data_IF_218846078661
#
_entry.id   IF_218846078661
#
_cell.length_a   1.000
_cell.length_b   1.000
_cell.length_c   1.000
_cell.angle_alpha   90.00
_cell.angle_beta   90.00
_cell.angle_gamma   90.00
#
_symmetry.space_group_name_H-M   'P 1'
#
loop_
_entity.id
_entity.type
_entity.pdbx_description
1 polymer ?
#
# COMPACT_ATOMS: atom_id res chain seq x y z
N UNK A 1 56.81 5.84 -44.58
CA UNK A 1 57.66 5.29 -44.00
C UNK A 1 57.23 3.56 -44.39
N UNK A 2 58.66 2.91 -45.30
CA UNK A 2 58.36 1.71 -45.88
C UNK A 2 58.94 0.48 -45.16
N UNK A 3 58.99 -0.86 -45.65
CA UNK A 3 59.65 -2.00 -44.89
C UNK A 3 58.61 -3.19 -43.93
N UNK A 4 57.76 -4.09 -44.57
CA UNK A 4 57.89 -5.22 -45.26
C UNK A 4 58.41 -6.35 -43.83
N UNK A 5 58.47 -7.15 -43.81
CA UNK A 5 57.66 -8.02 -44.51
C UNK A 5 57.12 -9.88 -43.49
N UNK A 6 56.44 -10.68 -43.99
CA UNK A 6 56.60 -12.07 -44.14
C UNK A 6 56.70 -13.28 -42.44
N UNK A 7 55.88 -14.21 -42.07
CA UNK A 7 54.57 -14.74 -43.32
C UNK A 7 54.41 -15.79 -42.30
N UNK A 8 52.91 -16.07 -42.89
CA UNK A 8 52.46 -17.29 -43.54
C UNK A 8 52.33 -18.45 -42.66
N UNK A 9 51.08 -19.39 -42.60
CA UNK A 9 50.58 -19.73 -43.47
C UNK A 9 49.33 -20.57 -42.30
N UNK A 10 48.13 -20.68 -42.79
CA UNK A 10 47.32 -20.95 -43.81
C UNK A 10 46.63 -22.18 -42.65
N UNK A 11 45.40 -22.51 -42.35
CA UNK A 11 44.51 -23.82 -41.95
C UNK A 11 44.22 -24.83 -43.12
N UNK A 12 44.37 -26.07 -42.63
CA UNK A 12 42.93 -27.17 -42.75
C UNK A 12 43.86 -27.91 -43.11
N UNK A 13 42.87 -29.17 -41.72
CA UNK A 13 42.65 -30.63 -42.12
C UNK A 13 43.22 -31.31 -41.86
N UNK A 14 42.91 -32.74 -41.04
CA UNK A 14 42.93 -33.79 -41.18
C UNK A 14 43.49 -34.49 -39.47
N UNK A 15 41.99 -34.57 -38.73
CA UNK A 15 41.30 -36.02 -38.04
C UNK A 15 42.34 -37.51 -38.14
N UNK A 16 42.44 -38.21 -36.95
CA UNK A 16 42.06 -39.42 -36.92
C UNK A 16 43.57 -40.04 -36.35
N UNK A 17 43.34 -40.98 -34.70
CA UNK A 17 43.23 -41.80 -34.38
C UNK A 17 45.30 -42.50 -34.40
N UNK A 18 45.80 -43.29 -33.37
CA UNK A 18 44.77 -44.05 -31.79
C UNK A 18 46.20 -44.71 -30.85
N UNK A 19 45.68 -44.98 -29.66
CA UNK A 19 46.36 -45.99 -28.94
C UNK A 19 47.86 -45.70 -29.16
N UNK A 20 48.62 -46.65 -28.08
CA UNK A 20 47.95 -47.36 -26.48
C UNK A 20 49.17 -47.09 -25.95
N UNK A 21 48.93 -47.03 -24.45
CA UNK A 21 49.68 -48.02 -23.40
C UNK A 21 49.60 -47.34 -22.34
N UNK A 22 48.33 -47.87 -20.94
CA UNK A 22 48.89 -47.97 -19.61
C UNK A 22 48.30 -49.18 -19.05
N UNK A 23 48.90 -50.28 -19.21
CA UNK A 23 48.73 -51.55 -18.65
C UNK A 23 48.26 -51.09 -17.12
N UNK A 24 47.05 -51.81 -16.52
CA UNK A 24 46.82 -52.01 -15.21
C UNK A 24 46.61 -53.32 -14.92
N UNK A 25 47.73 -53.78 -14.01
CA UNK A 25 47.34 -55.22 -13.11
C UNK A 25 46.18 -55.69 -12.76
N UNK A 26 46.34 -57.25 -12.92
CA UNK A 26 44.61 -57.93 -12.90
C UNK A 26 44.34 -57.78 -11.22
N UNK A 27 42.93 -57.32 -11.21
CA UNK A 27 42.44 -57.34 -9.61
C UNK A 27 41.98 -58.57 -9.00
N UNK A 28 42.16 -58.77 -7.51
CA UNK A 28 41.79 -59.87 -6.97
C UNK A 28 40.59 -60.34 -6.82
N UNK A 29 39.85 -61.54 -6.88
CA UNK A 29 38.42 -62.30 -7.07
C UNK A 29 37.44 -61.35 -6.07
N UNK A 30 38.16 -61.16 -4.90
CA UNK A 30 37.52 -60.58 -4.12
C UNK A 30 37.02 -58.58 -4.02
N UNK A 31 37.99 -58.13 -5.43
CA UNK A 31 37.60 -56.66 -5.87
C UNK A 31 36.97 -56.66 -6.81
N UNK A 32 37.03 -58.03 -7.88
CA UNK A 32 35.60 -58.07 -8.96
C UNK A 32 33.71 -58.30 -8.19
N UNK A 33 33.99 -58.92 -7.42
CA UNK A 33 32.87 -58.57 -6.49
C UNK A 33 32.63 -57.06 -6.48
N UNK A 34 33.37 -56.47 -5.79
CA UNK A 34 33.06 -55.06 -4.99
C UNK A 34 32.98 -54.13 -5.89
N UNK A 35 33.30 -54.88 -7.18
CA UNK A 35 33.28 -53.79 -8.77
C UNK A 35 31.84 -53.82 -9.41
N UNK A 36 31.71 -55.13 -9.71
CA UNK A 36 29.95 -55.36 -9.64
C UNK A 36 29.00 -55.17 -9.21
N UNK A 37 28.98 -54.96 -8.16
CA UNK A 37 28.50 -54.43 -7.23
C UNK A 37 27.87 -52.36 -6.67
N UNK A 38 29.14 -52.01 -7.16
CA UNK A 38 29.10 -50.77 -7.39
C UNK A 38 28.51 -50.64 -8.60
N UNK A 39 28.77 -51.60 -9.52
CA UNK A 39 28.12 -50.87 -11.09
C UNK A 39 26.88 -51.13 -10.92
N UNK A 40 25.99 -52.18 -10.56
CA UNK A 40 24.78 -52.38 -9.97
C UNK A 40 24.00 -51.71 -9.50
N UNK A 41 24.80 -51.02 -8.67
CA UNK A 41 24.04 -49.84 -7.72
C UNK A 41 24.03 -48.42 -8.71
N UNK A 42 25.10 -47.96 -9.51
CA UNK A 42 25.19 -46.69 -10.67
C UNK A 42 24.16 -47.03 -11.64
N UNK A 43 24.35 -48.07 -11.85
CA UNK A 43 23.46 -48.12 -13.11
C UNK A 43 21.67 -48.64 -13.22
N UNK A 44 20.98 -48.81 -11.46
CA UNK A 44 20.06 -48.76 -10.78
C UNK A 44 19.35 -47.85 -10.03
N UNK A 45 20.35 -47.58 -9.16
CA UNK A 45 20.05 -46.73 -8.17
C UNK A 45 20.50 -45.33 -8.78
N UNK A 46 20.98 -45.05 -9.15
CA UNK A 46 21.57 -43.52 -9.72
C UNK A 46 20.11 -42.73 -10.74
N UNK A 47 19.51 -43.35 -11.77
CA UNK A 47 18.66 -43.22 -12.44
C UNK A 47 17.39 -43.08 -11.82
N UNK A 48 17.01 -44.23 -10.05
CA UNK A 48 15.90 -43.60 -9.56
C UNK A 48 16.13 -42.73 -8.47
N UNK A 49 17.22 -42.36 -8.02
CA UNK A 49 17.34 -41.38 -7.42
C UNK A 49 17.64 -39.86 -8.06
N UNK A 50 17.81 -39.79 -9.39
CA UNK A 50 17.22 -39.24 -10.35
C UNK A 50 16.26 -38.72 -10.82
N UNK A 51 14.98 -39.80 -10.71
CA UNK A 51 13.90 -39.60 -10.87
C UNK A 51 12.50 -39.53 -9.63
N UNK A 52 13.33 -39.88 -8.31
CA UNK A 52 12.76 -39.41 -7.28
C UNK A 52 12.95 -38.11 -6.64
N UNK A 53 14.06 -37.71 -7.02
CA UNK A 53 14.43 -35.97 -6.95
C UNK A 53 13.98 -35.09 -7.78
N UNK A 54 13.72 -35.42 -9.17
CA UNK A 54 12.65 -34.63 -10.13
C UNK A 54 10.78 -34.86 -9.05
N UNK A 55 10.49 -36.14 -8.61
CA UNK A 55 9.16 -36.00 -8.87
C UNK A 55 8.67 -34.81 -7.16
N UNK A 56 10.03 -34.84 -6.35
CA UNK A 56 10.05 -34.26 -4.98
C UNK A 56 10.29 -32.54 -5.33
N UNK A 57 10.97 -32.40 -6.64
CA UNK A 57 11.12 -31.36 -7.34
C UNK A 57 9.33 -30.60 -7.72
N UNK A 58 8.73 -31.22 -8.62
CA UNK A 58 7.56 -31.16 -8.98
C UNK A 58 6.46 -31.19 -7.61
N UNK A 59 6.41 -31.77 -7.06
CA UNK A 59 5.93 -31.98 -5.80
C UNK A 59 6.01 -30.60 -5.41
N UNK A 60 7.07 -30.04 -4.75
CA UNK A 60 7.25 -28.75 -4.35
C UNK A 60 6.86 -27.57 -5.09
N UNK A 61 7.27 -27.44 -6.27
CA UNK A 61 6.50 -26.55 -7.61
C UNK A 61 5.36 -26.49 -7.34
N UNK A 62 4.51 -27.76 -7.25
CA UNK A 62 3.07 -28.14 -7.50
C UNK A 62 2.66 -27.57 -6.32
N UNK A 63 2.66 -27.62 -4.95
CA UNK A 63 2.49 -26.90 -3.70
C UNK A 63 2.75 -25.51 -3.77
N UNK A 64 4.16 -24.88 -3.99
CA UNK A 64 3.89 -23.17 -4.63
C UNK A 64 3.12 -22.44 -5.48
N UNK A 65 2.91 -23.58 -6.17
CA UNK A 65 1.83 -22.98 -7.16
C UNK A 65 0.06 -22.91 -6.27
N UNK A 66 0.25 -24.08 -5.88
CA UNK A 66 -1.20 -24.20 -5.17
C UNK A 66 -1.44 -22.87 -4.02
N UNK A 67 -0.54 -23.02 -3.35
CA UNK A 67 0.06 -21.60 -2.55
C UNK A 67 -0.12 -20.42 -2.94
N UNK A 68 0.42 -19.96 -3.95
CA UNK A 68 0.21 -18.65 -4.95
C UNK A 68 -1.58 -18.58 -5.96
N UNK A 69 -2.26 -19.74 -5.77
CA UNK A 69 -3.43 -19.77 -6.31
C UNK A 69 -4.22 -19.38 -5.15
N UNK A 70 -3.95 -20.32 -3.82
CA UNK A 70 -4.63 -19.70 -2.84
C UNK A 70 -4.28 -18.38 -2.15
N UNK A 71 -3.70 -17.76 -2.39
CA UNK A 71 -3.15 -16.11 -2.48
C UNK A 71 -3.69 -15.15 -3.44
N UNK A 72 -4.45 -15.67 -4.85
CA UNK A 72 -4.99 -15.14 -5.95
C UNK A 72 -6.59 -14.98 -5.59
N UNK A 73 -6.94 -15.47 -5.25
CA UNK A 73 -8.44 -15.57 -4.82
C UNK A 73 -9.22 -15.05 -3.63
N UNK A 74 -7.92 -14.05 -3.16
CA UNK A 74 -8.74 -13.32 -2.31
C UNK A 74 -9.17 -12.07 -2.79
N UNK A 75 -10.49 -11.95 -3.62
CA UNK A 75 -10.96 -11.27 -4.17
C UNK A 75 -10.97 -9.69 -3.32
N UNK A 76 -10.80 -8.68 -4.60
CA UNK A 76 -10.56 -7.40 -4.50
C UNK A 76 -11.45 -6.53 -3.93
N UNK A 77 -11.47 -6.72 -2.21
CA UNK A 77 -12.67 -6.21 -1.29
C UNK A 77 -12.13 -4.66 -1.13
N UNK A 78 -12.89 -3.99 -1.81
CA UNK A 78 -13.00 -2.88 -1.82
C UNK A 78 -12.46 -2.37 -0.24
N UNK A 79 -12.12 -1.37 0.44
CA UNK A 79 -11.88 -0.55 1.89
C UNK A 79 -13.09 -0.38 2.53
N UNK A 80 -13.18 -1.71 3.19
CA UNK A 80 -14.33 -2.07 4.38
C UNK A 80 -14.25 -1.09 5.60
N UNK A 81 -14.91 0.23 5.31
CA UNK A 81 -15.20 1.09 6.55
C UNK A 81 -15.50 0.37 8.08
N UNK A 82 -14.15 0.08 8.55
CA UNK A 82 -14.37 -1.01 10.00
C UNK A 82 -14.73 0.24 10.68
N UNK A 83 -15.71 0.26 11.40
CA UNK A 83 -16.12 0.97 12.61
C UNK A 83 -15.92 0.44 13.83
N UNK A 84 -14.57 0.36 14.15
CA UNK A 84 -14.74 0.52 15.21
C UNK A 84 -15.30 0.46 16.57
N UNK A 85 -16.21 0.12 17.12
CA UNK A 85 -16.98 0.14 17.92
C UNK A 85 -16.12 -0.38 19.21
N UNK A 86 -15.51 0.23 20.00
CA UNK A 86 -15.47 -0.25 21.38
C UNK A 86 -14.37 1.04 22.38
N UNK A 87 -14.68 1.59 23.14
CA UNK A 87 -14.30 2.48 23.77
C UNK A 87 -14.20 2.56 25.39
N UNK A 88 -13.43 2.03 25.75
CA UNK A 88 -13.32 1.72 27.03
C UNK A 88 -12.33 3.15 27.49
N UNK A 89 -13.38 3.63 28.97
CA UNK A 89 -13.02 5.18 29.15
C UNK A 89 -11.79 5.81 29.43
N UNK A 90 -10.56 5.43 28.91
CA UNK A 90 -9.18 5.91 29.37
C UNK A 90 -8.61 5.78 28.02
N UNK A 91 -9.25 5.47 26.70
CA UNK A 91 -8.86 5.35 25.05
C UNK A 91 -9.16 6.63 24.99
N UNK A 92 -10.07 7.52 25.00
CA UNK A 92 -10.83 8.67 24.71
C UNK A 92 -9.76 9.86 24.37
N UNK A 93 -8.53 10.23 24.90
CA UNK A 93 -7.97 10.91 24.38
C UNK A 93 -6.87 10.77 23.43
N UNK A 94 -6.33 9.36 23.17
CA UNK A 94 -5.11 9.02 22.28
C UNK A 94 -6.06 8.96 20.62
N UNK A 95 -7.16 8.68 21.21
CA UNK A 95 -7.86 8.00 19.99
C UNK A 95 -9.22 9.41 19.33
N UNK A 96 -8.82 10.55 19.63
CA UNK A 96 -9.46 11.37 18.92
C UNK A 96 -9.58 11.70 18.23
N UNK A 97 -11.12 11.59 17.24
CA UNK A 97 -11.03 11.93 15.76
C UNK A 97 -10.95 11.05 14.91
N UNK A 98 -10.27 9.40 15.46
CA UNK A 98 -9.77 8.65 14.38
C UNK A 98 -11.15 7.68 13.68
N UNK A 99 -11.83 7.77 14.46
CA UNK A 99 -13.33 7.16 14.20
C UNK A 99 -13.96 7.57 12.51
N UNK A 100 -13.54 9.21 12.47
CA UNK A 100 -13.89 9.99 10.70
C UNK A 100 -13.10 9.98 9.85
N UNK A 101 -11.85 9.19 10.04
CA UNK A 101 -10.53 8.82 9.20
C UNK A 101 -10.86 7.80 8.87
N UNK A 102 -11.24 7.78 7.49
CA UNK A 102 -11.50 6.07 6.48
C UNK A 102 -10.03 5.57 6.17
N UNK A 103 -9.67 4.46 7.03
CA UNK A 103 -8.76 3.73 6.94
C UNK A 103 -8.52 2.58 6.37
N UNK A 104 -7.58 2.93 5.29
CA UNK A 104 -7.09 2.03 4.10
C UNK A 104 -5.43 1.28 4.71
N UNK A 105 -5.49 -0.23 4.91
CA UNK A 105 -4.37 -1.05 5.03
C UNK A 105 -3.18 -1.14 3.93
N UNK A 106 -1.82 -1.29 3.76
CA UNK A 106 -1.41 -1.67 2.55
C UNK A 106 -1.19 -0.51 1.63
N UNK A 107 -1.40 0.85 1.63
CA UNK A 107 -1.74 1.53 0.71
C UNK A 107 -1.29 3.18 0.79
N UNK A 108 -0.72 3.64 -0.10
CA UNK A 108 -0.02 5.05 0.05
C UNK A 108 -0.56 6.29 -0.75
N UNK A 109 -1.22 7.43 -0.50
CA UNK A 109 -1.03 8.26 -1.06
C UNK A 109 0.41 9.59 -1.02
N UNK A 110 1.41 9.38 -2.22
CA UNK A 110 2.74 9.99 -2.17
C UNK A 110 2.23 11.47 -2.17
N UNK A 111 2.67 12.37 -1.66
CA UNK A 111 3.14 13.28 -1.57
C UNK A 111 1.87 14.40 -0.55
N UNK A 112 1.90 15.92 -0.90
CA UNK A 112 0.98 16.68 0.00
C UNK A 112 1.44 16.68 1.84
N UNK A 113 2.58 16.12 1.76
CA UNK A 113 3.62 16.28 3.22
C UNK A 113 3.17 17.54 4.03
N UNK A 114 2.64 17.92 4.76
CA UNK A 114 2.83 18.89 5.72
C UNK A 114 3.61 18.90 6.82
N UNK A 115 3.82 17.77 7.55
CA UNK A 115 4.38 17.33 8.49
C UNK A 115 5.43 15.85 8.32
N UNK A 116 6.26 15.54 9.15
CA UNK A 116 6.94 14.26 8.77
C UNK A 116 7.58 13.89 10.38
N UNK A 117 7.12 13.13 11.11
CA UNK A 117 7.77 12.81 12.20
C UNK A 117 7.54 11.50 12.53
N UNK A 118 7.69 11.02 13.96
CA UNK A 118 8.20 9.07 14.66
C UNK A 118 6.81 9.12 15.54
N UNK A 119 5.98 8.15 15.60
CA UNK A 119 5.02 8.25 16.75
C UNK A 119 4.86 6.49 16.79
N UNK A 120 4.72 6.31 18.08
CA UNK A 120 4.54 4.42 18.40
C UNK A 120 3.28 3.75 17.74
N UNK A 121 2.52 4.19 17.56
CA UNK A 121 0.72 3.92 17.12
C UNK A 121 0.17 4.80 16.13
N UNK A 122 0.00 4.28 15.47
CA UNK A 122 -0.97 4.46 13.97
C UNK A 122 -2.24 5.61 14.67
N UNK A 123 -2.81 5.37 16.21
CA UNK A 123 -4.10 6.16 16.67
C UNK A 123 -3.51 7.58 17.21
N UNK A 124 -1.64 7.46 17.61
CA UNK A 124 -1.29 8.65 17.75
C UNK A 124 -1.00 9.10 16.53
N UNK A 125 -0.77 8.99 15.10
CA UNK A 125 -0.40 9.69 13.62
C UNK A 125 -1.65 10.29 13.75
N UNK A 126 -2.78 9.84 13.60
CA UNK A 126 -3.98 10.18 13.56
C UNK A 126 -4.60 10.66 14.16
N UNK A 127 -4.42 11.01 15.56
CA UNK A 127 -4.86 12.15 16.50
C UNK A 127 -4.00 13.60 16.80
N UNK A 128 -2.67 13.49 15.90
CA UNK A 128 -1.97 14.62 15.46
C UNK A 128 -2.50 15.31 14.34
N UNK A 129 -3.37 14.37 12.90
CA UNK A 129 -3.67 14.51 12.19
C UNK A 129 -5.37 15.51 12.56
N UNK A 130 -5.54 15.11 13.73
CA UNK A 130 -7.36 15.55 13.88
C UNK A 130 -7.08 16.76 14.46
N UNK A 131 -6.05 16.92 15.25
CA UNK A 131 -5.42 18.21 16.39
C UNK A 131 -5.36 19.39 15.30
N UNK A 132 -4.31 18.66 13.68
CA UNK A 132 -4.00 20.30 12.84
C UNK A 132 -5.34 20.49 12.00
N UNK A 133 -5.81 21.64 11.79
CA UNK A 133 -6.61 22.30 11.19
C UNK A 133 -6.73 22.08 9.45
N UNK A 134 -5.25 21.59 8.79
CA UNK A 134 -5.49 21.89 7.44
C UNK A 134 -4.91 20.21 7.36
N UNK A 135 -4.43 19.20 8.08
CA UNK A 135 -4.92 18.03 8.05
C UNK A 135 -5.82 17.12 7.41
N UNK A 136 -6.01 16.56 6.28
CA UNK A 136 -6.97 15.88 6.11
C UNK A 136 -6.79 14.53 6.05
N UNK A 137 -5.78 13.95 5.84
CA UNK A 137 -5.00 12.78 5.51
C UNK A 137 -3.42 12.61 6.02
N UNK A 138 -3.28 11.21 6.52
CA UNK A 138 -1.95 11.16 7.14
C UNK A 138 -1.74 9.21 6.57
N UNK A 139 -0.51 8.79 6.53
CA UNK A 139 -0.06 8.06 6.43
C UNK A 139 0.81 7.47 7.67
N UNK A 140 0.62 6.49 7.97
CA UNK A 140 1.77 6.03 9.26
C UNK A 140 2.20 4.49 8.67
N UNK A 141 3.62 4.23 8.81
CA UNK A 141 4.20 3.45 8.68
C UNK A 141 4.34 2.47 10.22
N UNK A 142 4.07 1.19 10.47
CA UNK A 142 3.84 0.71 11.55
C UNK A 142 5.35 -0.21 11.57
N UNK A 143 6.15 -0.44 11.06
CA UNK A 143 7.62 -1.26 10.97
C UNK A 143 8.58 0.30 11.16
N UNK A 144 8.61 1.67 10.74
CA UNK A 144 9.62 2.62 11.07
C UNK A 144 9.20 3.51 11.80
N UNK A 145 7.67 3.14 12.45
CA UNK A 145 6.95 4.33 12.98
C UNK A 145 6.84 5.33 12.51
N UNK A 146 7.02 5.90 11.22
CA UNK A 146 6.90 7.13 10.63
C UNK A 146 5.51 7.17 10.65
N UNK A 147 5.41 8.52 10.95
CA UNK A 147 3.91 9.45 10.41
C UNK A 147 3.71 10.73 9.43
N UNK A 148 3.11 11.09 8.53
CA UNK A 148 3.21 11.90 7.81
C UNK A 148 1.67 12.34 7.53
N UNK A 149 1.56 13.60 7.85
CA UNK A 149 -0.04 14.32 8.34
C UNK A 149 -0.10 15.16 6.65
N UNK A 150 -0.61 15.21 6.44
CA UNK A 150 -1.27 15.31 4.75
C UNK A 150 -2.26 16.54 4.78
N UNK A 151 -2.10 17.26 3.65
CA UNK A 151 -3.15 18.33 3.50
C UNK A 151 -4.33 17.88 2.80
N UNK A 152 -4.08 16.84 1.72
CA UNK A 152 -4.94 16.21 1.28
C UNK A 152 -4.04 14.63 0.82
N UNK A 153 -5.03 14.00 0.41
CA UNK A 153 -4.80 12.49 -0.80
C UNK A 153 -4.50 13.51 -2.18
N UNK A 154 -3.20 12.72 -3.05
CA UNK A 154 -3.32 12.82 -4.14
C UNK A 154 -3.96 12.53 -4.95
N UNK A 155 -4.10 13.82 -6.05
CA UNK A 155 -4.91 13.97 -6.94
C UNK A 155 -4.71 12.94 -8.01
N UNK A 156 -3.55 12.23 -7.98
CA UNK A 156 -3.03 11.28 -8.96
C UNK A 156 -3.45 9.88 -8.58
N UNK A 157 -3.85 9.32 -7.26
CA UNK A 157 -4.41 8.19 -6.84
C UNK A 157 -2.69 8.14 -6.08
N UNK A 158 -3.10 6.72 -5.61
CA UNK A 158 -2.25 6.07 -4.46
C UNK A 158 -1.98 4.89 -5.02
N UNK A 159 -0.80 4.13 -4.27
CA UNK A 159 -0.48 2.51 -4.72
C UNK A 159 -0.36 1.92 -3.10
N UNK A 160 -0.19 0.66 -4.19
CA UNK A 160 0.05 -0.57 -2.75
C UNK A 160 1.19 -0.06 -2.20
N UNK A 161 1.57 -0.37 -0.97
CA UNK A 161 2.44 -0.60 0.07
C UNK A 161 1.99 -1.19 1.25
N UNK A 162 3.19 -2.15 1.30
CA UNK A 162 2.63 -3.34 2.69
C UNK A 162 2.92 -2.09 4.13
N UNK A 163 3.81 -1.68 4.16
CA UNK A 163 4.02 -1.41 5.40
C UNK A 163 3.62 0.08 5.54
N UNK A 164 2.46 0.30 4.90
CA UNK A 164 1.70 1.82 4.72
C UNK A 164 0.07 1.55 5.37
N UNK A 165 -0.28 2.35 6.45
CA UNK A 165 -1.35 2.42 6.86
C UNK A 165 -2.06 4.08 6.44
N UNK A 166 -2.92 3.85 5.12
CA UNK A 166 -3.27 5.88 5.33
C UNK A 166 -5.17 5.95 6.22
N UNK A 167 -4.50 7.12 7.12
CA UNK A 167 -6.10 7.57 6.92
C UNK A 167 -6.46 9.08 6.19
N UNK A 168 -8.06 8.91 6.05
CA UNK A 168 -8.41 10.25 5.14
C UNK A 168 -9.49 10.44 5.15
N UNK A 169 -9.97 12.19 5.28
CA UNK A 169 -11.35 11.87 5.61
C UNK A 169 -12.26 12.20 4.38
N UNK A 170 -13.05 10.88 3.95
CA UNK A 170 -13.54 10.29 3.19
C UNK A 170 -15.10 11.50 2.83
N UNK A 171 -15.34 11.41 4.14
CA UNK A 171 -16.90 12.49 4.03
C UNK A 171 -16.70 13.78 3.49
N UNK A 172 -15.52 14.28 2.45
CA UNK A 172 -15.62 15.28 2.56
C UNK A 172 -15.34 15.52 0.96
N UNK A 173 -15.71 14.21 0.62
CA UNK A 173 -15.51 13.74 -1.33
C UNK A 173 -15.35 15.33 -2.24
N UNK A 174 -14.47 15.75 -2.79
CA UNK A 174 -14.65 16.51 -3.87
C UNK A 174 -15.81 16.34 -4.81
N UNK A 175 -15.80 15.23 -5.07
CA UNK A 175 -16.69 14.84 -6.36
C UNK A 175 -18.17 15.04 -6.02
N UNK A 176 -18.64 15.13 -4.48
CA UNK A 176 -20.08 15.40 -4.15
C UNK A 176 -20.40 16.26 -3.43
N UNK A 177 -19.04 17.37 -3.53
CA UNK A 177 -19.53 18.96 -3.02
C UNK A 177 -20.05 19.60 -3.94
N UNK A 178 -21.10 20.52 -3.90
CA UNK A 178 -21.81 21.30 -4.62
C UNK A 178 -21.05 22.41 -4.22
N UNK A 179 -20.56 23.06 -5.90
CA UNK A 179 -20.00 23.85 -6.35
C UNK A 179 -21.24 24.85 -6.35
N UNK A 180 -20.65 25.98 -6.20
CA UNK A 180 -21.79 27.42 -6.37
C UNK A 180 -23.00 26.97 -5.75
N UNK A 181 -22.99 26.63 -4.63
CA UNK A 181 -24.45 25.99 -3.87
C UNK A 181 -24.04 26.52 -2.50
N UNK A 182 -24.55 27.23 -2.04
CA UNK A 182 -25.34 27.66 -0.32
C UNK A 182 -26.89 27.45 -0.06
N UNK A 183 -26.31 25.98 0.84
CA UNK A 183 -27.39 25.56 2.05
C UNK A 183 -27.39 26.85 3.04
N UNK A 184 -29.02 26.78 2.91
CA UNK A 184 -29.92 28.33 3.88
C UNK A 184 -30.03 27.17 5.20
N UNK A 185 -29.92 28.34 6.16
CA UNK A 185 -30.65 28.61 7.39
C UNK A 185 -30.16 27.33 8.04
N UNK A 186 -30.34 26.80 9.28
CA UNK A 186 -30.23 25.54 9.88
C UNK A 186 -28.65 25.70 10.61
N UNK A 187 -28.07 26.90 10.70
CA UNK A 187 -26.79 26.69 11.05
C UNK A 187 -26.98 26.75 13.08
N UNK A 188 -25.55 25.48 13.02
CA UNK A 188 -25.68 24.91 14.48
C UNK A 188 -25.23 26.10 15.33
N UNK A 189 -24.57 27.32 15.12
CA UNK A 189 -24.18 28.39 15.94
C UNK A 189 -25.14 29.73 15.40
N UNK A 190 -26.25 29.78 14.95
CA UNK A 190 -27.45 30.72 14.57
C UNK A 190 -27.16 32.01 15.74
N UNK A 191 -26.51 31.42 16.94
CA UNK A 191 -26.12 32.31 18.27
C UNK A 191 -25.26 32.94 18.22
N UNK A 192 -24.41 32.51 17.47
CA UNK A 192 -22.80 33.35 17.43
C UNK A 192 -23.47 34.98 16.79
N UNK A 193 -22.06 35.52 16.68
CA UNK A 193 -22.46 37.26 16.55
C UNK A 193 -22.35 37.09 14.73
N UNK A 194 -21.73 35.74 14.30
CA UNK A 194 -22.43 36.14 12.79
C UNK A 194 -22.92 34.46 11.86
N UNK A 195 -23.50 33.55 12.95
CA UNK A 195 -23.76 32.45 12.25
C UNK A 195 -22.82 31.57 11.34
N UNK A 196 -21.51 31.93 11.59
CA UNK A 196 -20.08 31.32 11.14
C UNK A 196 -18.91 31.16 12.07
N UNK A 197 -18.35 30.39 11.28
CA UNK A 197 -17.06 29.86 12.08
C UNK A 197 -15.65 30.23 11.05
N UNK A 198 -14.45 30.86 11.31
CA UNK A 198 -13.66 30.77 10.39
C UNK A 198 -12.95 29.39 10.05
N UNK A 199 -12.96 29.71 8.76
CA UNK A 199 -12.06 28.32 7.58
C UNK A 199 -11.27 28.32 6.94
N UNK A 200 -9.90 28.37 6.65
CA UNK A 200 -8.86 28.74 5.60
C UNK A 200 -9.44 28.14 4.33
N UNK A 201 -10.28 26.86 4.09
CA UNK A 201 -10.11 26.75 2.68
C UNK A 201 -11.96 25.63 2.80
N UNK A 202 -12.53 24.87 1.69
CA UNK A 202 -13.80 24.50 2.07
C UNK A 202 -13.11 22.87 2.71
N UNK A 203 -11.91 22.07 2.71
CA UNK A 203 -11.96 20.79 3.39
C UNK A 203 -11.52 21.09 4.80
N UNK A 204 -11.16 22.34 5.43
CA UNK A 204 -11.03 22.63 6.69
C UNK A 204 -12.23 23.20 7.15
N UNK A 205 -13.02 23.52 6.58
CA UNK A 205 -14.89 23.46 6.63
C UNK A 205 -15.41 22.53 6.57
N UNK A 206 -14.97 21.42 5.81
CA UNK A 206 -15.79 20.35 5.92
C UNK A 206 -15.24 19.31 7.46
N UNK A 207 -13.70 19.84 7.98
CA UNK A 207 -13.40 18.62 8.85
C UNK A 207 -13.90 19.33 10.21
N UNK A 208 -14.24 20.90 10.26
CA UNK A 208 -15.13 21.19 11.05
C UNK A 208 -16.64 21.24 11.21
N UNK A 209 -17.25 20.38 10.07
CA UNK A 209 -18.80 19.97 10.13
C UNK A 209 -18.27 18.39 10.58
N UNK A 210 -17.56 17.58 10.37
CA UNK A 210 -17.02 16.13 10.86
C UNK A 210 -16.67 16.11 12.76
N UNK A 211 -16.39 17.10 12.86
CA UNK A 211 -16.37 17.76 14.28
C UNK A 211 -17.15 18.07 15.22
N UNK A 212 -18.28 18.81 14.49
CA UNK A 212 -19.67 18.86 15.04
C UNK A 212 -20.53 17.69 15.20
N UNK A 213 -20.59 17.50 16.43
CA UNK A 213 -21.78 16.04 16.31
C UNK A 213 -22.71 16.00 15.67
N UNK A 214 -23.21 17.25 15.81
CA UNK A 214 -25.30 17.97 15.07
C UNK A 214 -24.97 18.39 13.51
N UNK A 215 -23.78 18.18 12.95
CA UNK A 215 -23.38 18.63 11.61
C UNK A 215 -23.69 17.40 10.65
N UNK A 216 -24.54 18.27 9.72
CA UNK A 216 -24.69 16.90 8.74
C UNK A 216 -24.34 17.89 7.48
N UNK A 217 -24.11 18.88 7.21
CA UNK A 217 -23.82 20.10 5.87
C UNK A 217 -23.04 20.68 6.71
N UNK A 218 -22.01 21.70 5.98
CA UNK A 218 -21.38 22.54 5.69
C UNK A 218 -21.37 23.61 3.93
N UNK A 219 -21.42 24.71 4.81
CA UNK A 219 -21.22 25.68 3.79
C UNK A 219 -19.92 26.44 3.75
N UNK A 220 -19.16 26.32 3.08
CA UNK A 220 -18.07 27.62 2.89
C UNK A 220 -17.63 28.52 1.81
N UNK A 221 -17.27 29.80 2.27
CA UNK A 221 -17.54 30.76 1.46
C UNK A 221 -16.25 31.44 0.93
N UNK A 222 -15.76 30.90 -0.40
CA UNK A 222 -14.20 31.18 -1.05
C UNK A 222 -13.36 32.47 -0.68
N UNK A 223 -14.50 33.95 -0.58
CA UNK A 223 -14.05 35.01 -0.71
C UNK A 223 -14.18 35.72 1.12
N UNK A 224 -14.76 34.81 1.63
CA UNK A 224 -14.91 35.58 3.19
C UNK A 224 -14.36 34.50 4.01
N UNK A 225 -14.02 33.60 3.69
CA UNK A 225 -13.59 32.53 4.43
C UNK A 225 -14.33 31.62 5.88
N UNK A 226 -16.09 32.27 5.30
CA UNK A 226 -16.63 31.96 6.18
C UNK A 226 -17.03 30.30 6.60
N UNK A 227 -17.14 29.62 7.32
CA UNK A 227 -17.89 28.44 7.65
C UNK A 227 -18.92 28.23 7.63
N UNK A 228 -20.25 27.82 7.52
CA UNK A 228 -21.36 27.65 8.08
C UNK A 228 -21.41 26.00 8.29
N UNK A 229 -21.66 25.68 9.55
CA UNK A 229 -21.91 24.08 10.13
C UNK A 229 -23.55 24.10 9.96
N UNK A 230 -24.39 23.31 9.42
CA UNK A 230 -25.16 22.94 9.20
C UNK A 230 -25.90 21.59 9.88
N UNK A 231 -27.26 21.82 10.87
CA UNK A 231 -27.73 20.55 11.44
C UNK A 231 -28.50 20.14 10.54
N UNK A 232 -28.68 21.12 9.50
CA UNK A 232 -29.42 19.42 8.14
C UNK A 232 -28.48 19.79 6.94
N UNK A 233 -28.81 19.56 6.04
CA UNK A 233 -28.94 19.61 4.20
C UNK A 233 -30.13 20.47 3.89
N UNK A 234 -30.45 21.18 4.13
CA UNK A 234 -32.01 21.68 3.86
C UNK A 234 -32.08 22.60 2.44
N UNK A 235 -33.55 23.79 2.29
CA UNK A 235 -32.87 23.90 1.09
C UNK A 235 -31.52 24.67 0.75
N UNK A 236 -31.76 24.83 -0.64
CA UNK A 236 -30.33 26.21 -0.68
C UNK A 236 -30.69 26.91 -2.07
N UNK A 237 -29.21 27.75 -2.57
CA UNK A 237 -29.60 28.68 -3.52
C UNK A 237 -28.24 28.10 -4.45
N UNK A 238 -28.35 28.73 -5.30
CA UNK A 238 -26.48 29.25 -6.53
C UNK A 238 -26.69 30.37 -5.69
N UNK A 239 -24.75 30.14 -5.33
CA UNK A 239 -24.05 31.18 -4.94
C UNK A 239 -22.81 30.65 -5.37
N UNK A 240 -22.32 31.30 -6.62
CA UNK A 240 -21.06 31.28 -7.34
C UNK A 240 -19.50 31.44 -6.18
N UNK A 241 -19.65 31.55 -4.66
CA UNK A 241 -18.90 32.05 -3.90
C UNK A 241 -18.28 31.08 -2.99
N UNK A 242 -19.77 30.03 -2.68
CA UNK A 242 -19.47 29.10 -1.80
C UNK A 242 -19.61 27.59 -2.53
N UNK A 243 -18.73 26.68 -1.72
CA UNK A 243 -18.69 25.29 -1.88
C UNK A 243 -19.56 24.75 -0.20
N UNK A 244 -20.41 23.82 -0.65
CA UNK A 244 -21.35 23.19 0.37
C UNK A 244 -21.05 21.77 -0.01
N UNK A 245 -20.75 21.17 1.63
CA UNK A 245 -21.28 19.73 1.26
C UNK A 245 -22.07 18.69 2.47
N UNK A 246 -22.42 17.55 1.79
CA UNK A 246 -23.19 16.60 2.63
C UNK A 246 -22.28 16.04 3.67
N UNK A 247 -22.21 15.71 4.92
CA UNK A 247 -21.51 14.68 5.82
C UNK A 247 -22.58 13.22 6.07
N UNK A 248 -22.17 11.93 5.40
CA UNK A 248 -23.00 10.92 5.69
C UNK A 248 -22.95 10.97 6.77
N UNK A 249 -24.11 10.55 7.83
CA UNK A 249 -24.29 9.84 9.15
C UNK A 249 -24.59 8.57 8.67
#
# INVERSE_FOLDING_TARGET
>A
MKYNKVDNTRIDSIMLNNADDNQLLPSTPKQQTKIRENNYIKKYYLPLIILLSFILICLIILIIILKHQHNASRAFKPPTCNKRNNISNNESLINAGCQYFTREEEWDYPHNDMLHTIVNEYDTCCSMCWHQASCTAFAYSPSTQNCWLKTKLDENGGYYHLDRITGYLDQCDQKHNLKDWEYLDDNIFDNAMNGSIPAADWPTCCGLCIRERTCKAYTFSSITHECWLKANAGVGRFNSLTISGRINS
#
